data_IF_153632679051
#
_entry.id   IF_153632679051
#
_cell.length_a   1.000
_cell.length_b   1.000
_cell.length_c   1.000
_cell.angle_alpha   90.00
_cell.angle_beta   90.00
_cell.angle_gamma   90.00
#
_symmetry.space_group_name_H-M   'P 1'
#
loop_
_entity.id
_entity.type
_entity.pdbx_description
1 polymer ?
#
# COMPACT_ATOMS: atom_id res chain seq x y z
N UNK A 1 -4.72 21.45 -24.81
CA UNK A 1 -6.20 20.50 -24.59
C UNK A 1 -4.83 19.39 -25.17
N UNK A 2 -4.22 19.58 -26.18
CA UNK A 2 -2.96 18.56 -26.57
C UNK A 2 -1.92 18.14 -25.77
N UNK A 3 -1.63 19.34 -25.21
CA UNK A 3 -0.19 18.93 -24.37
C UNK A 3 -0.76 18.76 -22.50
N UNK A 4 -2.12 18.63 -22.60
CA UNK A 4 -2.55 17.62 -21.35
C UNK A 4 -3.08 16.81 -21.70
N UNK A 5 -2.98 16.21 -22.81
CA UNK A 5 -3.44 14.55 -23.09
C UNK A 5 -2.07 14.02 -23.21
N UNK A 6 -1.08 15.11 -23.80
CA UNK A 6 0.42 14.01 -23.71
C UNK A 6 0.76 14.44 -22.41
N UNK A 7 0.34 15.12 -21.23
CA UNK A 7 0.96 14.89 -19.82
C UNK A 7 0.00 13.78 -19.17
N UNK A 8 -1.02 13.46 -19.62
CA UNK A 8 -1.99 12.04 -19.37
C UNK A 8 -1.06 10.78 -19.45
N UNK A 9 -0.72 11.49 -20.91
CA UNK A 9 -0.42 9.64 -21.80
C UNK A 9 0.80 9.47 -20.88
N UNK A 10 1.65 10.45 -20.84
CA UNK A 10 2.88 10.43 -19.94
C UNK A 10 2.85 9.77 -18.35
N UNK A 11 1.93 10.39 -17.33
CA UNK A 11 1.49 9.81 -16.12
C UNK A 11 1.47 8.69 -16.30
N UNK A 12 0.28 8.13 -17.47
CA UNK A 12 -0.22 6.73 -17.30
C UNK A 12 0.78 6.09 -17.74
N UNK A 13 1.71 6.18 -18.41
CA UNK A 13 3.23 5.19 -18.81
C UNK A 13 3.76 5.07 -17.55
N UNK A 14 3.76 6.36 -17.33
CA UNK A 14 4.76 6.42 -15.86
C UNK A 14 4.59 5.34 -14.53
N UNK A 15 2.62 5.16 -14.14
CA UNK A 15 2.22 4.35 -13.49
C UNK A 15 2.31 3.00 -13.83
N UNK A 16 2.49 2.70 -15.15
CA UNK A 16 2.37 1.02 -15.50
C UNK A 16 3.38 0.67 -15.33
N UNK A 17 4.53 1.55 -15.43
CA UNK A 17 5.98 1.22 -14.93
C UNK A 17 6.72 0.90 -13.45
N UNK A 18 5.85 1.95 -12.62
CA UNK A 18 5.92 1.82 -11.45
C UNK A 18 5.10 0.48 -10.89
N UNK A 19 3.59 0.29 -11.72
CA UNK A 19 2.98 -1.29 -11.03
C UNK A 19 3.84 -2.54 -11.86
N UNK A 20 4.77 -2.37 -13.10
CA UNK A 20 5.06 -3.39 -12.93
C UNK A 20 6.73 -3.70 -12.12
N UNK A 21 7.38 -2.43 -11.29
CA UNK A 21 8.35 -2.78 -10.80
C UNK A 21 7.99 -3.66 -9.37
N UNK A 22 6.23 -3.13 -8.93
CA UNK A 22 5.87 -3.26 -7.86
C UNK A 22 5.76 -4.45 -7.58
N UNK A 23 5.67 -5.74 -8.80
CA UNK A 23 4.93 -6.88 -8.23
C UNK A 23 5.87 -7.65 -8.33
N UNK A 24 7.48 -7.40 -8.54
CA UNK A 24 8.74 -7.97 -7.92
C UNK A 24 9.09 -7.25 -6.64
N UNK A 25 8.36 -6.35 -6.37
CA UNK A 25 8.91 -5.99 -4.22
C UNK A 25 7.82 -7.01 -3.65
N UNK A 26 6.56 -6.60 -4.18
CA UNK A 26 5.80 -7.65 -3.67
C UNK A 26 6.60 -9.52 -3.42
N UNK A 27 6.54 -10.01 -4.16
CA UNK A 27 7.47 -11.16 -4.08
C UNK A 27 8.61 -11.33 -3.21
N UNK A 28 9.39 -10.37 -3.68
CA UNK A 28 10.62 -10.06 -2.32
C UNK A 28 10.02 -9.93 -1.07
N UNK A 29 9.02 -9.93 -0.39
CA UNK A 29 8.32 -8.68 0.74
C UNK A 29 9.32 -8.27 1.39
N UNK A 30 9.92 -7.06 -0.12
CA UNK A 30 10.45 -6.13 1.19
C UNK A 30 9.29 -4.76 2.08
N UNK A 31 9.22 -4.58 2.87
CA UNK A 31 8.46 -3.71 3.90
C UNK A 31 8.60 -2.79 2.91
N UNK A 32 10.05 -1.92 3.06
CA UNK A 32 10.24 -0.96 3.49
C UNK A 32 10.13 -0.25 1.63
N UNK A 33 10.61 -1.51 0.72
CA UNK A 33 10.41 -1.50 -0.66
C UNK A 33 8.36 -1.08 -1.08
N UNK A 34 7.87 -1.91 -0.31
CA UNK A 34 6.48 -1.81 -0.78
C UNK A 34 5.72 -0.45 -0.14
N UNK A 35 6.20 0.01 0.95
CA UNK A 35 5.86 1.36 1.25
C UNK A 35 6.16 2.35 0.54
N UNK A 36 7.47 2.36 0.14
CA UNK A 36 7.62 3.27 -0.87
C UNK A 36 7.57 3.31 -2.53
N UNK A 37 6.90 2.07 -2.56
CA UNK A 37 5.99 1.90 -3.77
C UNK A 37 4.24 2.14 -3.59
N UNK A 38 3.78 2.17 -2.77
CA UNK A 38 2.52 2.17 -1.89
C UNK A 38 2.32 3.74 -2.12
N UNK A 39 3.05 4.53 -1.67
CA UNK A 39 3.59 6.02 -1.63
C UNK A 39 3.20 6.94 -2.91
N UNK A 40 3.91 5.84 -3.66
CA UNK A 40 4.08 6.20 -5.02
C UNK A 40 3.16 6.00 -5.96
N UNK A 41 2.60 4.72 -6.04
CA UNK A 41 1.26 4.21 -6.67
C UNK A 41 0.02 5.48 -6.54
N UNK A 42 -0.11 5.59 -5.02
CA UNK A 42 -0.97 6.62 -4.69
C UNK A 42 -0.98 8.29 -5.06
N UNK A 43 0.01 8.74 -5.02
CA UNK A 43 0.55 9.77 -5.22
C UNK A 43 0.12 9.87 -6.93
N UNK A 44 0.43 8.96 -7.89
CA UNK A 44 0.42 8.92 -9.23
C UNK A 44 -1.17 9.15 -9.84
N UNK A 45 -1.55 8.16 -9.07
CA UNK A 45 -2.53 7.99 -8.85
C UNK A 45 -3.87 9.34 -8.78
N UNK A 46 -3.71 9.52 -7.34
CA UNK A 46 -4.43 11.04 -7.03
C UNK A 46 -4.32 12.04 -8.33
N UNK A 47 -3.17 11.98 -9.13
CA UNK A 47 -2.20 13.53 -9.72
C UNK A 47 -2.84 12.91 -11.03
N UNK A 48 -3.89 11.75 -11.00
CA UNK A 48 -4.09 11.13 -12.71
C UNK A 48 -5.82 11.52 -12.73
N UNK A 49 -6.04 11.45 -11.21
CA UNK A 49 -7.97 11.82 -11.29
C UNK A 49 -7.63 13.33 -11.61
N UNK A 50 -7.10 14.31 -10.90
CA UNK A 50 -6.91 15.76 -10.66
C UNK A 50 -6.69 15.65 -12.49
N UNK A 51 -5.64 15.49 -13.21
CA UNK A 51 -5.68 15.76 -14.63
C UNK A 51 -6.68 15.03 -15.52
N UNK A 52 -7.33 14.01 -15.26
CA UNK A 52 -8.83 13.64 -15.55
C UNK A 52 -9.72 14.55 -15.96
N UNK A 53 -9.83 15.62 -14.68
CA UNK A 53 -11.13 16.22 -14.33
C UNK A 53 -10.90 17.32 -14.88
N UNK A 54 -9.31 17.92 -14.82
CA UNK A 54 -9.07 18.79 -15.86
C UNK A 54 -9.16 18.89 -17.09
N UNK A 55 -9.09 17.97 -17.88
CA UNK A 55 -9.12 17.18 -19.40
C UNK A 55 -10.05 17.00 -19.84
N UNK A 56 -10.96 16.73 -18.87
CA UNK A 56 -12.93 16.35 -18.92
C UNK A 56 -13.68 17.77 -19.25
N UNK A 57 -12.83 18.51 -18.32
CA UNK A 57 -13.49 20.22 -18.30
C UNK A 57 -13.43 20.77 -19.45
N UNK A 58 -11.95 20.86 -20.13
CA UNK A 58 -11.12 21.12 -21.06
C UNK A 58 -12.40 20.80 -23.09
N UNK A 59 -12.57 19.35 -22.61
CA UNK A 59 -13.26 18.87 -23.33
C UNK A 59 -14.74 19.53 -23.69
N UNK A 60 -15.15 19.59 -22.49
CA UNK A 60 -16.66 20.17 -22.37
C UNK A 60 -16.42 21.31 -22.99
N UNK A 61 -15.41 22.51 -22.58
CA UNK A 61 -15.78 23.79 -23.09
C UNK A 61 -15.15 24.14 -24.46
N UNK A 62 -14.02 23.12 -25.07
CA UNK A 62 -14.12 22.67 -26.64
C UNK A 62 -15.19 22.29 -27.43
N UNK A 63 -16.42 22.27 -26.82
CA UNK A 63 -17.79 21.65 -27.34
C UNK A 63 -17.66 20.12 -27.75
N UNK A 64 -16.49 19.57 -27.49
CA UNK A 64 -16.47 17.68 -27.30
C UNK A 64 -17.83 16.99 -27.47
N UNK A 65 -18.65 16.39 -28.26
CA UNK A 65 -19.82 16.23 -27.57
C UNK A 65 -19.85 14.84 -26.74
N UNK A 66 -21.02 14.87 -25.98
CA UNK A 66 -21.28 14.59 -24.39
C UNK A 66 -20.56 12.54 -24.30
N UNK A 67 -21.02 12.15 -25.46
CA UNK A 67 -20.84 10.75 -25.39
C UNK A 67 -19.25 10.69 -25.90
N UNK A 68 -18.58 11.32 -26.21
CA UNK A 68 -17.08 11.07 -26.52
C UNK A 68 -16.14 11.43 -25.53
N UNK A 69 -16.43 12.46 -24.88
CA UNK A 69 -16.16 12.62 -23.54
C UNK A 69 -16.16 11.76 -22.61
N UNK A 70 -17.53 11.29 -22.48
CA UNK A 70 -17.79 10.32 -21.28
C UNK A 70 -16.89 8.78 -21.71
N UNK A 71 -16.78 8.28 -23.15
CA UNK A 71 -16.10 7.67 -23.66
C UNK A 71 -14.46 7.15 -23.32
N UNK A 72 -13.89 8.77 -23.42
CA UNK A 72 -13.01 8.65 -22.94
C UNK A 72 -12.46 8.62 -21.70
N UNK A 73 -13.63 9.41 -20.83
CA UNK A 73 -13.09 9.45 -19.14
C UNK A 73 -13.67 7.68 -18.88
N UNK A 74 -14.30 7.33 -19.34
CA UNK A 74 -14.57 5.50 -18.58
C UNK A 74 -13.17 4.47 -19.31
N UNK A 75 -12.21 5.44 -20.36
CA UNK A 75 -11.45 4.90 -20.61
C UNK A 75 -10.47 5.15 -19.71
N UNK A 76 -10.00 5.75 -19.65
CA UNK A 76 -8.93 6.44 -18.14
C UNK A 76 -9.55 6.04 -16.97
N UNK A 77 -10.40 5.63 -16.08
CA UNK A 77 -11.37 5.40 -14.99
C UNK A 77 -11.18 4.08 -15.16
N UNK A 78 -10.92 3.25 -16.07
CA UNK A 78 -10.65 1.26 -16.23
C UNK A 78 -9.62 1.71 -15.86
N UNK A 79 -8.11 2.32 -16.25
CA UNK A 79 -6.71 2.49 -15.87
C UNK A 79 -6.83 2.65 -14.63
N UNK A 80 -7.40 3.54 -14.10
CA UNK A 80 -7.27 4.24 -12.84
C UNK A 80 -7.37 2.96 -11.53
N UNK A 81 -9.05 2.71 -12.00
CA UNK A 81 -9.42 1.51 -10.94
C UNK A 81 -8.55 0.31 -10.83
N UNK A 82 -8.30 -0.22 -11.96
CA UNK A 82 -6.72 -1.52 -12.06
C UNK A 82 -5.58 -1.09 -11.18
N UNK A 83 -5.35 -0.12 -11.68
CA UNK A 83 -3.81 0.44 -10.81
C UNK A 83 -4.07 0.51 -9.03
N UNK A 84 -5.98 1.20 -8.71
CA UNK A 84 -6.08 0.68 -7.14
C UNK A 84 -5.98 -0.48 -7.00
N UNK A 85 -6.75 -1.33 -7.58
CA UNK A 85 -6.96 -3.05 -7.80
C UNK A 85 -5.26 -3.31 -6.79
N UNK A 86 -4.19 -2.99 -7.65
CA UNK A 86 -2.78 -3.32 -7.61
C UNK A 86 -2.59 -2.87 -5.83
N UNK A 87 -2.65 -1.34 -6.28
CA UNK A 87 -2.20 -0.46 -4.61
C UNK A 87 -2.90 -1.12 -3.51
N UNK A 88 -4.07 -1.74 -3.60
CA UNK A 88 -4.90 -2.43 -2.56
C UNK A 88 -3.83 -3.70 -2.39
N UNK A 89 -3.87 -4.53 -3.58
CA UNK A 89 -2.88 -5.95 -2.98
C UNK A 89 -1.35 -5.46 -2.46
N UNK A 90 -0.99 -4.44 -2.81
CA UNK A 90 0.31 -4.39 -1.97
C UNK A 90 0.23 -3.52 -0.40
N UNK A 91 -0.70 -3.08 0.09
CA UNK A 91 -1.83 -2.49 1.69
C UNK A 91 -1.97 -3.78 2.02
N UNK A 92 -2.38 -4.92 1.34
CA UNK A 92 -2.85 -6.29 1.56
C UNK A 92 -1.25 -7.13 2.81
N UNK A 93 -0.41 -7.01 1.41
CA UNK A 93 0.79 -7.59 1.53
C UNK A 93 1.73 -6.88 2.75
N UNK A 94 1.83 -5.42 3.13
CA UNK A 94 2.12 -4.92 3.84
C UNK A 94 1.58 -5.40 5.30
N UNK A 95 0.46 -5.09 5.20
CA UNK A 95 -0.64 -5.45 6.91
C UNK A 95 -0.05 -6.71 6.78
N UNK A 96 -0.07 -8.14 6.29
CA UNK A 96 0.09 -9.29 6.73
C UNK A 96 1.80 -9.33 7.00
N UNK A 97 2.71 -8.26 6.47
CA UNK A 97 4.21 -8.48 7.13
C UNK A 97 3.90 -7.81 8.46
N UNK A 98 3.46 -6.96 8.68
CA UNK A 98 2.75 -6.04 9.77
C UNK A 98 2.22 -7.15 10.97
N UNK A 99 1.04 -8.10 10.79
CA UNK A 99 0.70 -8.88 11.33
C UNK A 99 2.10 -9.52 11.94
N UNK A 100 2.60 -10.43 11.20
CA UNK A 100 3.81 -11.33 11.33
C UNK A 100 4.69 -10.99 12.24
N UNK A 101 4.68 -9.34 12.09
CA UNK A 101 6.10 -8.93 13.21
C UNK A 101 5.32 -8.74 14.38
N UNK A 102 4.29 -8.45 14.61
CA UNK A 102 3.57 -8.60 15.66
C UNK A 102 3.40 -9.65 16.58
N UNK A 103 3.01 -10.88 15.47
CA UNK A 103 2.80 -11.67 16.60
C UNK A 103 4.47 -12.81 16.55
N UNK A 104 5.58 -12.06 16.00
CA UNK A 104 6.86 -12.94 16.08
C UNK A 104 7.31 -12.25 17.59
N UNK A 105 7.14 -10.75 17.80
CA UNK A 105 7.53 -9.94 18.82
C UNK A 105 6.45 -10.60 19.76
N UNK A 106 5.04 -10.88 20.25
CA UNK A 106 4.21 -11.30 21.42
C UNK A 106 4.72 -12.88 21.89
N UNK A 107 5.47 -13.73 20.68
CA UNK A 107 5.55 -15.36 21.15
C UNK A 107 7.23 -15.00 21.87
N UNK A 108 8.19 -14.05 21.29
CA UNK A 108 9.56 -13.41 21.59
C UNK A 108 8.96 -13.18 22.99
N UNK A 109 8.50 -12.23 23.96
CA UNK A 109 7.91 -11.37 24.67
C UNK A 109 6.95 -12.81 25.93
N UNK A 110 6.66 -13.83 25.21
CA UNK A 110 5.91 -14.83 25.86
C UNK A 110 6.85 -15.59 26.43
N UNK A 111 7.88 -15.95 25.59
CA UNK A 111 8.99 -17.33 26.16
C UNK A 111 10.06 -16.34 26.85
N UNK A 112 10.07 -15.22 26.43
CA UNK A 112 11.00 -14.62 27.60
C UNK A 112 10.68 -14.68 28.88
N UNK A 113 9.41 -14.00 28.98
CA UNK A 113 8.32 -14.12 30.04
C UNK A 113 8.42 -15.40 30.90
N UNK A 114 7.62 -17.09 30.61
CA UNK A 114 8.18 -17.96 30.61
C UNK A 114 9.61 -18.39 31.25
N UNK A 115 10.84 -17.61 30.56
CA UNK A 115 12.26 -17.90 30.91
C UNK A 115 12.50 -17.00 32.61
N UNK A 116 11.70 -16.01 33.34
CA UNK A 116 12.01 -15.07 34.02
C UNK A 116 11.06 -15.78 35.15
N UNK A 117 9.93 -16.40 34.49
CA UNK A 117 9.37 -16.76 35.52
C UNK A 117 9.48 -18.30 36.45
N UNK A 118 10.59 -18.84 35.39
CA UNK A 118 11.04 -20.34 35.80
C UNK A 118 12.52 -20.24 36.52
N UNK A 119 12.90 -19.18 36.10
CA UNK A 119 13.84 -18.47 36.91
C UNK A 119 14.13 -18.40 38.54
N UNK A 120 12.43 -17.67 38.61
CA UNK A 120 12.76 -17.46 40.37
C UNK A 120 12.84 -18.36 40.89
N UNK A 121 13.89 -18.73 41.68
CA UNK A 121 13.82 -19.70 42.91
C UNK A 121 12.55 -19.63 43.62
N UNK A 122 11.84 -21.05 44.02
CA UNK A 122 11.07 -21.69 45.13
C UNK A 122 11.73 -21.05 45.92
N UNK A 123 11.85 -19.81 46.69
CA UNK A 123 11.63 -19.24 48.20
C UNK A 123 11.17 -19.96 48.82
N UNK A 124 10.01 -21.14 48.55
CA UNK A 124 9.32 -21.66 49.88
C UNK A 124 9.78 -22.66 50.63
N UNK A 125 10.20 -22.46 51.98
CA UNK A 125 9.95 -23.22 53.22
C UNK A 125 11.92 -24.14 53.29
N UNK A 126 12.60 -23.56 53.80
CA UNK A 126 12.80 -24.38 55.08
C UNK A 126 13.58 -24.02 56.10
N UNK A 127 12.52 -23.57 57.32
CA UNK A 127 13.17 -24.04 58.43
C UNK A 127 13.47 -23.37 59.82
N UNK A 128 12.93 -22.61 60.58
CA UNK A 128 13.00 -22.76 61.54
C UNK A 128 12.14 -22.49 62.53
N UNK A 129 10.87 -23.39 63.31
CA UNK A 129 10.53 -23.23 64.70
C UNK A 129 12.30 -23.48 65.68
N UNK A 130 12.49 -22.34 66.47
CA UNK A 130 13.27 -22.52 67.77
C UNK A 130 12.83 -21.81 68.63
N UNK A 131 11.95 -21.83 70.01
CA UNK A 131 11.76 -22.52 70.76
C UNK A 131 12.74 -21.38 71.82
#
# INVERSE_FOLDING_TARGET
METKMEELTGKLKALDLVLAKSKDTVTARNKDALKRSEQSIARKISALYVLKEEIEELKFINKDSEENVRTWADEVELKLTAAESELNAIRAVLSEIEQEEISVQRERTRKYNVSLSTRRPRNSCQLNMRS
#
